data_IF_379334025713
#
_entry.id   IF_379334025713
#
_cell.length_a   1.000
_cell.length_b   1.000
_cell.length_c   1.000
_cell.angle_alpha   90.00
_cell.angle_beta   90.00
_cell.angle_gamma   90.00
#
_symmetry.space_group_name_H-M   'P 1'
#
loop_
_entity.id
_entity.type
_entity.pdbx_description
1 polymer ?
#
# COMPACT_ATOMS: atom_id res chain seq x y z
N UNK A 1 28.37 31.10 -28.25
CA UNK A 1 27.42 30.05 -28.47
C UNK A 1 26.94 28.50 -27.50
N UNK A 2 26.47 28.51 -26.62
CA UNK A 2 26.44 27.37 -25.97
C UNK A 2 25.20 26.49 -27.21
N UNK A 3 25.68 25.58 -27.49
CA UNK A 3 24.70 24.62 -27.65
C UNK A 3 23.83 24.17 -26.50
N UNK A 4 22.56 24.35 -26.24
CA UNK A 4 22.07 23.40 -25.41
C UNK A 4 21.20 22.32 -26.06
N UNK A 5 22.28 21.16 -25.68
CA UNK A 5 21.52 20.01 -25.89
C UNK A 5 20.20 19.69 -25.31
N UNK A 6 19.37 20.31 -26.58
CA UNK A 6 17.71 20.09 -26.23
C UNK A 6 17.71 18.25 -26.04
N UNK A 7 16.99 18.06 -24.41
CA UNK A 7 16.16 17.16 -24.05
C UNK A 7 15.60 16.64 -25.22
N UNK A 8 15.36 15.54 -25.94
CA UNK A 8 14.43 15.34 -27.11
C UNK A 8 13.57 14.45 -26.04
N UNK A 9 12.19 14.29 -25.65
CA UNK A 9 10.87 13.80 -24.93
C UNK A 9 10.86 12.73 -25.73
N UNK A 10 10.22 11.82 -25.83
CA UNK A 10 9.65 10.59 -26.23
C UNK A 10 8.03 11.17 -26.44
N UNK A 11 8.14 11.34 -27.97
CA UNK A 11 6.75 11.12 -28.35
C UNK A 11 5.36 10.51 -28.36
N UNK A 12 4.44 10.05 -28.64
CA UNK A 12 3.54 9.66 -28.25
C UNK A 12 3.44 7.82 -29.18
N UNK A 13 4.35 7.28 -29.88
CA UNK A 13 4.85 6.28 -30.21
C UNK A 13 5.70 5.78 -29.49
N UNK A 14 6.74 6.53 -28.46
CA UNK A 14 7.43 5.25 -27.34
C UNK A 14 6.43 5.29 -26.53
N UNK A 15 5.86 5.83 -25.89
CA UNK A 15 5.25 5.45 -24.70
C UNK A 15 3.61 4.12 -25.41
N UNK A 16 3.36 3.92 -26.45
CA UNK A 16 2.76 2.85 -26.67
C UNK A 16 3.85 1.94 -26.97
N UNK A 17 5.29 1.83 -27.76
CA UNK A 17 6.27 0.91 -27.58
C UNK A 17 6.33 0.17 -26.12
N UNK A 18 6.35 1.22 -24.99
CA UNK A 18 6.87 0.59 -24.36
C UNK A 18 5.14 0.03 -23.56
N UNK A 19 4.28 0.27 -23.92
CA UNK A 19 2.81 -0.63 -23.38
C UNK A 19 3.35 -2.03 -24.21
N UNK A 20 2.87 -1.82 -24.97
CA UNK A 20 3.75 -3.27 -26.38
C UNK A 20 4.80 -4.10 -25.90
N UNK A 21 5.51 -4.00 -25.30
CA UNK A 21 6.45 -4.33 -25.04
C UNK A 21 6.41 -5.27 -23.54
N UNK A 22 5.43 -4.72 -22.73
CA UNK A 22 4.60 -4.78 -21.54
C UNK A 22 3.74 -5.55 -21.66
N UNK A 23 2.90 -5.54 -22.78
CA UNK A 23 2.10 -6.66 -23.17
C UNK A 23 2.55 -7.59 -23.95
N UNK A 24 3.83 -7.58 -24.65
CA UNK A 24 4.21 -8.70 -24.86
C UNK A 24 5.45 -9.90 -23.90
N UNK A 25 5.05 -9.06 -22.23
CA UNK A 25 5.88 -9.75 -21.42
C UNK A 25 7.50 -9.12 -21.35
N UNK A 26 7.64 -8.25 -21.95
CA UNK A 26 9.30 -7.97 -21.78
C UNK A 26 9.04 -6.70 -20.67
N UNK A 27 10.49 -6.87 -20.57
CA UNK A 27 10.53 -5.70 -19.12
C UNK A 27 11.45 -4.55 -19.64
N UNK A 28 10.16 -3.77 -19.38
CA UNK A 28 10.77 -2.36 -19.51
C UNK A 28 12.73 -2.10 -19.71
N UNK A 29 13.02 -1.32 -19.98
CA UNK A 29 14.58 -0.90 -19.33
C UNK A 29 14.66 0.17 -18.32
N UNK A 30 15.53 0.20 -17.79
CA UNK A 30 15.91 1.28 -16.41
C UNK A 30 15.89 2.85 -17.10
N UNK A 31 16.52 2.64 -18.63
CA UNK A 31 16.62 4.12 -19.06
C UNK A 31 15.17 4.65 -19.34
N UNK A 32 14.24 3.35 -20.28
CA UNK A 32 12.92 3.82 -20.43
C UNK A 32 12.33 4.27 -18.97
N UNK A 33 12.55 3.53 -17.64
CA UNK A 33 11.82 3.75 -16.56
C UNK A 33 12.02 5.10 -16.10
N UNK A 34 13.38 6.00 -16.02
CA UNK A 34 13.30 7.12 -16.23
C UNK A 34 13.55 8.58 -16.78
N UNK A 35 12.51 7.55 -18.37
CA UNK A 35 12.29 8.56 -19.08
C UNK A 35 10.75 8.62 -18.77
N UNK A 36 10.56 7.68 -18.20
CA UNK A 36 8.43 8.17 -17.60
C UNK A 36 8.56 8.72 -16.67
N UNK A 37 9.31 8.40 -15.48
CA UNK A 37 9.67 9.67 -14.25
C UNK A 37 9.62 11.15 -14.85
N UNK A 38 10.62 11.19 -15.86
CA UNK A 38 11.33 12.40 -16.38
C UNK A 38 10.62 13.16 -17.30
N UNK A 39 9.30 12.79 -17.63
CA UNK A 39 8.58 13.16 -18.53
C UNK A 39 7.55 14.24 -18.24
N UNK A 40 7.63 15.67 -19.09
CA UNK A 40 7.12 16.87 -19.01
C UNK A 40 5.77 15.98 -18.27
N UNK A 41 5.08 17.38 -17.91
CA UNK A 41 3.64 17.42 -17.61
C UNK A 41 2.13 17.24 -18.65
N UNK A 42 2.56 17.56 -19.99
CA UNK A 42 2.25 17.86 -21.15
C UNK A 42 2.02 15.90 -21.44
N UNK A 43 2.98 15.19 -21.86
CA UNK A 43 3.19 14.37 -21.62
C UNK A 43 2.10 12.93 -21.08
N UNK A 44 1.77 14.18 -20.04
CA UNK A 44 0.80 12.57 -19.05
C UNK A 44 0.00 12.05 -19.26
N UNK A 45 -0.93 12.72 -20.47
CA UNK A 45 -2.45 12.20 -20.79
C UNK A 45 -1.27 10.62 -21.64
N UNK A 46 -0.94 11.16 -22.16
CA UNK A 46 -0.03 9.78 -23.31
C UNK A 46 0.31 8.57 -22.36
N UNK A 47 1.02 8.86 -21.92
CA UNK A 47 1.33 7.99 -20.40
C UNK A 47 0.43 7.60 -20.17
N UNK A 48 -0.91 8.18 -19.30
CA UNK A 48 -1.77 7.15 -18.79
C UNK A 48 -2.35 6.61 -19.74
N UNK A 49 -2.57 6.88 -20.67
CA UNK A 49 -3.25 6.13 -22.14
C UNK A 49 -2.59 4.59 -22.33
N UNK A 50 -1.76 4.85 -22.52
CA UNK A 50 -0.33 3.54 -23.03
C UNK A 50 -0.10 2.70 -21.09
N UNK A 51 -0.40 3.20 -20.25
CA UNK A 51 -0.60 2.58 -18.58
C UNK A 51 -1.18 1.77 -18.71
N UNK A 52 -2.70 2.79 -19.14
CA UNK A 52 -4.50 1.89 -19.43
C UNK A 52 -3.97 1.08 -20.12
N UNK A 53 -3.72 0.83 -21.38
CA UNK A 53 -4.00 -0.43 -22.47
C UNK A 53 -3.30 -1.56 -22.01
N UNK A 54 -2.26 -1.61 -20.98
CA UNK A 54 -1.43 -2.60 -20.51
C UNK A 54 -2.16 -2.89 -19.03
N UNK A 55 -2.81 -1.78 -18.29
CA UNK A 55 -4.02 -2.45 -16.83
C UNK A 55 -4.81 -2.94 -17.47
N UNK A 56 -5.73 -2.41 -18.70
CA UNK A 56 -6.82 -2.90 -19.43
C UNK A 56 -6.76 -4.66 -19.92
N UNK A 57 -5.91 -4.80 -20.15
CA UNK A 57 -5.29 -6.21 -20.75
C UNK A 57 -5.59 -6.95 -19.46
N UNK A 58 -4.26 -6.81 -18.53
CA UNK A 58 -4.96 -7.89 -17.23
C UNK A 58 -5.64 -7.81 -16.32
N UNK A 59 -6.72 -6.23 -16.39
CA UNK A 59 -7.18 -6.46 -14.96
C UNK A 59 -8.64 -5.70 -15.94
N UNK A 60 -8.89 -5.51 -16.68
CA UNK A 60 -10.18 -4.77 -17.55
C UNK A 60 -9.96 -3.74 -16.66
N UNK A 61 -11.53 -3.72 -15.96
CA UNK A 61 -12.22 -2.35 -15.03
C UNK A 61 -12.01 -2.25 -13.67
N UNK A 62 -11.81 -4.10 -13.23
CA UNK A 62 -12.04 -4.49 -12.03
C UNK A 62 -10.67 -3.15 -11.07
N UNK A 63 -11.35 -2.78 -10.20
CA UNK A 63 -10.87 -2.07 -8.86
C UNK A 63 -11.13 -3.05 -7.66
N UNK A 64 -9.39 -3.31 -7.46
CA UNK A 64 -9.51 -4.00 -5.61
C UNK A 64 -9.51 -2.39 -4.58
N UNK A 65 -10.57 -2.87 -3.81
CA UNK A 65 -10.59 -1.88 -2.64
C UNK A 65 -9.80 -2.32 -1.50
N UNK A 66 -8.88 -1.64 -0.24
CA UNK A 66 -8.38 -2.13 0.79
C UNK A 66 -9.11 -1.08 1.54
N UNK A 67 -9.32 -1.63 2.41
CA UNK A 67 -9.68 -0.58 4.05
C UNK A 67 -8.48 -0.57 5.04
N UNK A 68 -8.36 0.19 5.40
CA UNK A 68 -7.14 0.32 6.32
C UNK A 68 -7.75 1.02 7.74
N UNK A 69 -7.10 0.11 8.76
CA UNK A 69 -7.56 0.78 10.24
C UNK A 69 -5.95 1.04 10.62
N UNK A 70 -5.46 2.15 11.22
CA UNK A 70 -4.85 2.94 12.01
C UNK A 70 -5.39 2.40 13.55
N UNK A 71 -4.66 0.79 14.14
CA UNK A 71 -5.14 0.59 14.86
C UNK A 71 -4.59 0.82 16.40
N UNK A 72 -3.32 1.44 16.13
CA UNK A 72 -2.58 2.12 17.46
C UNK A 72 -1.62 2.99 16.91
N UNK A 73 -1.94 4.62 17.17
CA UNK A 73 -1.68 5.78 16.32
C UNK A 73 -0.27 6.45 17.30
N UNK A 74 0.75 7.05 16.40
CA UNK A 74 1.95 7.66 17.44
C UNK A 74 2.72 7.17 17.92
N UNK A 75 3.79 7.49 18.76
CA UNK A 75 4.65 7.48 19.83
C UNK A 75 5.72 5.88 19.46
N UNK A 76 5.76 5.82 17.97
CA UNK A 76 6.66 4.59 17.36
C UNK A 76 8.20 5.20 17.99
N UNK A 77 8.72 4.18 18.79
CA UNK A 77 10.08 4.49 18.87
C UNK A 77 11.10 4.68 17.43
N UNK A 78 10.88 4.45 16.36
CA UNK A 78 11.61 4.26 15.03
C UNK A 78 11.46 5.87 14.21
N UNK A 79 12.55 6.29 14.08
CA UNK A 79 13.03 7.57 13.35
C UNK A 79 13.16 6.85 11.57
N UNK A 80 11.60 6.86 11.39
CA UNK A 80 11.84 6.39 9.83
C UNK A 80 11.27 8.05 9.21
N UNK A 81 12.51 8.59 8.56
CA UNK A 81 12.03 10.08 7.86
C UNK A 81 11.03 10.60 7.09
N UNK A 82 10.44 9.30 6.78
CA UNK A 82 8.79 9.85 6.31
C UNK A 82 7.07 9.41 6.79
N UNK A 83 8.02 8.81 8.30
CA UNK A 83 6.36 8.13 8.79
C UNK A 83 6.34 9.49 9.59
N UNK A 84 4.54 9.87 10.23
CA UNK A 84 4.03 10.99 11.32
C UNK A 84 4.23 10.04 11.75
N UNK A 85 4.03 8.63 12.32
CA UNK A 85 3.96 7.77 13.44
C UNK A 85 4.98 7.97 14.61
N UNK A 86 6.56 8.51 14.01
CA UNK A 86 7.37 8.57 15.02
C UNK A 86 7.44 9.82 15.72
N UNK A 87 7.58 9.09 17.02
CA UNK A 87 7.75 9.99 18.48
C UNK A 87 8.49 11.47 17.79
N UNK A 88 9.23 11.66 17.25
CA UNK A 88 9.94 12.40 16.75
C UNK A 88 9.32 13.40 15.49
N UNK A 89 8.46 12.77 15.05
CA UNK A 89 7.54 13.62 13.95
C UNK A 89 6.59 15.07 14.44
N UNK A 90 7.13 15.72 13.97
CA UNK A 90 6.02 17.29 14.32
C UNK A 90 5.12 17.16 13.14
N UNK A 91 4.33 15.84 12.77
CA UNK A 91 3.28 16.12 12.01
C UNK A 91 1.62 15.93 12.91
N UNK A 92 0.98 17.04 13.04
CA UNK A 92 -0.50 16.69 13.58
C UNK A 92 -1.11 16.07 13.54
N UNK A 93 -0.83 14.70 14.10
CA UNK A 93 -1.61 13.58 14.49
C UNK A 93 -2.74 12.96 15.64
N UNK A 94 -3.18 12.24 15.76
CA UNK A 94 -4.13 11.56 16.79
C UNK A 94 -3.29 10.95 17.39
N UNK A 95 -2.70 10.93 18.96
CA UNK A 95 -1.75 9.95 19.37
C UNK A 95 -2.44 8.47 20.52
N UNK A 96 -2.54 7.26 19.59
CA UNK A 96 -3.89 6.66 20.73
C UNK A 96 -3.03 5.11 20.81
N UNK A 97 -3.43 4.26 22.31
CA UNK A 97 -3.20 3.35 22.41
C UNK A 97 -4.04 2.32 20.80
N UNK A 98 -3.43 1.00 21.62
CA UNK A 98 -4.15 0.09 20.83
C UNK A 98 -6.02 0.13 20.81
N UNK A 99 -6.55 0.26 19.84
CA UNK A 99 -8.18 0.52 19.92
C UNK A 99 -8.96 -0.55 20.50
N UNK A 100 -10.01 -0.55 21.39
CA UNK A 100 -10.61 -1.54 21.69
C UNK A 100 -11.13 -2.35 20.34
N UNK A 101 -11.34 -3.56 21.24
CA UNK A 101 -11.71 -5.03 20.11
C UNK A 101 -12.51 -4.46 19.04
N UNK A 102 -13.78 -4.07 20.05
CA UNK A 102 -14.86 -3.55 18.98
C UNK A 102 -15.05 -2.64 18.42
N UNK A 103 -14.35 -1.55 18.44
CA UNK A 103 -13.85 -0.80 17.45
C UNK A 103 -13.00 -1.38 16.60
N UNK A 104 -12.16 -2.01 16.70
CA UNK A 104 -11.92 -3.42 15.30
C UNK A 104 -12.62 -3.52 14.40
N UNK A 105 -13.70 -4.30 15.14
CA UNK A 105 -14.47 -4.83 14.63
C UNK A 105 -15.80 -4.12 13.80
N UNK A 106 -16.01 -3.27 14.21
CA UNK A 106 -16.82 -1.89 13.91
C UNK A 106 -16.38 -1.36 12.59
N UNK A 107 -15.09 -1.44 12.34
CA UNK A 107 -14.19 -1.18 11.70
C UNK A 107 -14.14 -2.28 10.21
N UNK A 108 -14.27 -3.67 10.70
CA UNK A 108 -13.90 -4.90 9.63
C UNK A 108 -15.47 -4.75 9.05
N UNK A 109 -16.45 -4.64 9.89
CA UNK A 109 -18.00 -4.69 9.45
C UNK A 109 -18.49 -3.87 8.31
N UNK A 110 -17.77 -2.35 8.85
CA UNK A 110 -17.72 -1.29 7.58
C UNK A 110 -16.87 -1.46 5.96
N UNK A 111 -15.99 -2.66 6.24
CA UNK A 111 -15.19 -2.75 5.73
C UNK A 111 -16.07 -3.87 4.60
N UNK A 112 -16.21 -4.81 5.43
CA UNK A 112 -17.24 -5.88 4.49
C UNK A 112 -17.92 -5.05 4.04
N UNK A 113 -19.02 -4.63 4.50
CA UNK A 113 -20.26 -3.56 4.01
C UNK A 113 -20.01 -3.18 2.37
N UNK A 114 -18.48 -2.39 2.29
CA UNK A 114 -18.16 -1.77 1.21
C UNK A 114 -17.65 -2.52 0.62
N UNK A 115 -17.85 -3.42 0.89
CA UNK A 115 -17.18 -4.90 -0.37
C UNK A 115 -15.59 -4.52 -0.36
N UNK A 116 -14.77 -4.32 0.72
CA UNK A 116 -13.31 -4.53 0.39
C UNK A 116 -13.32 -6.00 0.23
N UNK A 117 -11.57 -5.74 -0.25
CA UNK A 117 -11.17 -7.49 -0.63
C UNK A 117 -10.02 -7.72 0.44
N UNK A 118 -9.98 -6.47 0.73
CA UNK A 118 -8.67 -6.55 2.15
C UNK A 118 -9.26 -5.95 3.03
N UNK A 119 -9.07 -6.02 4.43
CA UNK A 119 -8.41 -5.53 5.25
C UNK A 119 -7.46 -5.18 6.06
N UNK A 120 -6.74 -4.29 6.01
CA UNK A 120 -5.46 -3.74 6.61
C UNK A 120 -5.46 -2.98 7.99
N UNK A 121 -4.91 -3.79 9.37
CA UNK A 121 -4.57 -3.65 10.39
C UNK A 121 -3.27 -3.03 10.52
N UNK A 122 -3.11 -1.98 10.95
CA UNK A 122 -2.02 -1.00 10.91
C UNK A 122 -1.80 -0.47 12.39
N UNK A 123 -0.20 -0.68 12.93
CA UNK A 123 -0.39 -0.28 14.75
C UNK A 123 1.06 0.77 14.20
N UNK A 124 1.28 1.54 15.06
CA UNK A 124 2.04 1.93 14.96
C UNK A 124 3.05 1.54 16.40
N UNK A 125 4.96 1.47 16.07
CA UNK A 125 5.53 0.59 16.97
C UNK A 125 6.79 -0.09 16.02
N UNK A 126 7.99 -0.41 16.76
CA UNK A 126 8.69 -0.86 16.28
C UNK A 126 8.52 -2.60 16.20
N UNK A 127 7.89 -3.06 17.34
CA UNK A 127 7.50 -4.47 17.51
C UNK A 127 6.54 -4.80 18.37
N UNK A 128 5.19 -5.25 18.30
CA UNK A 128 3.92 -5.60 19.40
C UNK A 128 4.68 -6.19 20.48
N UNK A 129 4.46 -5.78 21.42
CA UNK A 129 4.70 -6.69 22.91
C UNK A 129 3.83 -7.63 22.96
N UNK A 130 3.91 -8.64 23.37
CA UNK A 130 2.91 -9.79 23.56
C UNK A 130 1.37 -9.58 24.38
N UNK A 131 1.17 -8.42 24.45
CA UNK A 131 -0.11 -8.41 25.07
C UNK A 131 -0.95 -7.23 23.98
N UNK A 132 -0.14 -6.62 23.39
CA UNK A 132 -0.75 -5.91 22.37
C UNK A 132 -1.22 -7.19 20.93
N UNK A 133 0.17 -7.95 20.55
CA UNK A 133 0.15 -8.89 19.88
C UNK A 133 -0.74 -10.16 19.89
N UNK A 134 -1.36 -10.65 21.29
CA UNK A 134 -2.40 -11.19 21.52
C UNK A 134 -3.82 -10.82 21.37
N UNK A 135 -3.78 -9.56 21.54
CA UNK A 135 -5.35 -9.08 21.13
C UNK A 135 -5.47 -8.71 19.63
N UNK A 136 -4.38 -8.46 18.47
CA UNK A 136 -4.60 -8.31 17.02
C UNK A 136 -4.76 -9.83 17.07
N UNK A 137 -4.22 -10.70 17.20
CA UNK A 137 -5.04 -12.01 16.58
C UNK A 137 -6.13 -12.24 17.02
N UNK A 138 -7.08 -11.85 18.33
CA UNK A 138 -8.33 -12.67 19.01
C UNK A 138 -9.25 -11.66 17.95
N UNK A 139 -8.86 -10.59 17.43
CA UNK A 139 -10.12 -9.51 16.52
C UNK A 139 -9.47 -10.13 15.65
N UNK A 140 -8.21 -10.81 14.89
CA UNK A 140 -8.25 -11.52 13.66
C UNK A 140 -9.06 -12.47 13.40
N UNK A 141 -8.73 -13.59 14.02
CA UNK A 141 -9.39 -15.01 14.22
C UNK A 141 -11.34 -14.55 14.18
N UNK A 142 -11.55 -13.37 15.14
CA UNK A 142 -13.04 -13.28 14.89
C UNK A 142 -13.45 -11.99 13.98
N UNK A 143 -12.78 -11.64 13.18
CA UNK A 143 -12.64 -11.16 11.51
C UNK A 143 -12.89 -11.71 10.54
N UNK A 144 -11.84 -13.44 10.80
CA UNK A 144 -12.32 -14.45 9.72
C UNK A 144 -13.39 -14.89 10.05
N UNK A 145 -13.96 -15.21 11.08
CA UNK A 145 -15.20 -16.45 11.33
C UNK A 145 -16.14 -15.18 10.94
N UNK A 146 -16.66 -13.77 11.13
CA UNK A 146 -17.71 -13.06 10.32
C UNK A 146 -17.63 -12.71 8.88
N UNK A 147 -16.21 -12.63 8.20
CA UNK A 147 -16.18 -11.85 7.59
C UNK A 147 -15.46 -12.57 6.05
N UNK A 148 -16.29 -12.53 5.11
CA UNK A 148 -15.02 -12.95 3.78
C UNK A 148 -14.15 -12.09 3.30
N UNK A 149 -12.97 -11.51 4.62
CA UNK A 149 -11.99 -10.74 4.26
C UNK A 149 -10.91 -10.95 4.36
N UNK A 150 -10.05 -10.61 3.33
CA UNK A 150 -8.69 -11.20 3.42
C UNK A 150 -7.73 -9.75 4.66
N UNK A 151 -7.20 -10.03 5.67
CA UNK A 151 -6.40 -9.67 6.62
C UNK A 151 -5.68 -9.16 6.09
N UNK A 152 -4.94 -8.03 6.19
CA UNK A 152 -3.30 -7.54 5.99
C UNK A 152 -3.34 -7.20 7.55
N UNK A 153 -1.68 -7.64 8.28
CA UNK A 153 -1.40 -7.25 9.47
C UNK A 153 -0.25 -6.30 8.97
N UNK A 154 0.06 -5.21 9.34
CA UNK A 154 1.40 -4.23 9.78
C UNK A 154 1.33 -3.76 10.80
N UNK A 155 1.97 -4.97 11.38
CA UNK A 155 2.92 -4.57 13.10
C UNK A 155 4.08 -4.64 13.67
N UNK A 156 4.95 -4.06 12.36
CA UNK A 156 6.15 -3.80 12.47
C UNK A 156 6.68 -5.14 12.80
N UNK A 157 8.19 -5.15 13.31
CA UNK A 157 9.13 -6.21 13.30
C UNK A 157 8.19 -7.66 14.26
N UNK A 158 7.99 -8.82 13.62
CA UNK A 158 7.80 -9.64 14.33
C UNK A 158 8.70 -10.96 14.12
N UNK A 159 8.65 -11.97 15.54
CA UNK A 159 9.49 -12.97 15.22
C UNK A 159 8.57 -14.33 14.69
N UNK A 160 9.54 -15.38 14.41
CA UNK A 160 8.94 -15.80 13.85
C UNK A 160 7.85 -17.22 14.72
N UNK A 161 7.77 -16.92 15.82
CA UNK A 161 6.35 -17.18 16.64
C UNK A 161 5.58 -16.63 16.22
N UNK A 162 5.40 -15.28 16.17
CA UNK A 162 4.70 -14.40 15.70
C UNK A 162 4.25 -14.48 14.44
N UNK A 163 4.86 -14.56 13.42
CA UNK A 163 4.56 -14.49 12.48
C UNK A 163 3.64 -15.99 11.64
N UNK A 164 4.49 -17.19 12.40
CA UNK A 164 3.26 -18.65 12.32
C UNK A 164 2.05 -18.50 13.15
N UNK A 165 1.70 -17.55 14.35
CA UNK A 165 0.74 -17.67 14.88
C UNK A 165 -0.15 -16.68 13.67
N UNK A 166 0.16 -15.27 13.41
CA UNK A 166 -0.36 -14.75 12.59
C UNK A 166 -1.17 -15.19 10.88
N UNK A 167 -0.10 -16.31 10.71
CA UNK A 167 -0.43 -17.16 9.73
C UNK A 167 -1.40 -18.08 10.00
N UNK A 168 -1.79 -18.28 11.00
CA UNK A 168 -2.68 -19.82 11.32
C UNK A 168 -3.92 -19.25 11.83
N UNK A 169 -4.17 -17.64 12.35
CA UNK A 169 -5.26 -17.37 12.34
C UNK A 169 -5.64 -16.31 11.13
N UNK A 170 -5.13 -16.68 9.83
CA UNK A 170 -5.34 -16.37 8.91
C UNK A 170 -5.21 -15.03 7.53
#
# INVERSE_FOLDING_TARGET
>A
HSSQGGVKFPGMSHWNDLADQALAGALISRDDARAVLAAPDDALLEQLAAAYRVRRHYWGNKVRLHFLLNAQSGLCPEDCHYCSQSKISSADIEKYPLLAREKILDAAERAAALKAGTFCLVISGRSPGERVFGKVLDAIEEIKTHYDLRVCACLGLLNEEQTRRLKAAG
#
